data_IF_289371502701
#
_entry.id   IF_289371502701
#
_cell.length_a   1.000
_cell.length_b   1.000
_cell.length_c   1.000
_cell.angle_alpha   90.00
_cell.angle_beta   90.00
_cell.angle_gamma   90.00
#
_symmetry.space_group_name_H-M   'P 1'
#
loop_
_entity.id
_entity.type
_entity.pdbx_description
1 polymer ?
#
# COMPACT_ATOMS: atom_id res chain seq x y z
N UNK A 1 -10.23 26.90 2.46
CA UNK A 1 -9.82 25.90 3.88
C UNK A 1 -10.78 24.41 3.53
N UNK A 2 -11.85 24.53 2.78
CA UNK A 2 -12.29 22.84 1.82
C UNK A 2 -11.24 22.21 1.33
N UNK A 3 -10.51 22.67 0.19
CA UNK A 3 -9.58 21.84 -0.53
C UNK A 3 -8.58 21.40 0.41
N UNK A 4 -7.82 22.37 1.69
CA UNK A 4 -6.83 21.39 2.64
C UNK A 4 -7.30 19.90 2.50
N UNK A 5 -8.66 19.78 3.11
CA UNK A 5 -9.20 18.65 3.93
C UNK A 5 -8.79 16.86 3.22
N UNK A 6 -9.09 17.49 2.01
CA UNK A 6 -8.77 16.27 0.86
C UNK A 6 -7.21 16.14 0.93
N UNK A 7 -6.24 16.65 1.12
CA UNK A 7 -4.82 17.15 0.82
C UNK A 7 -4.83 16.42 1.76
N UNK A 8 -4.89 16.71 3.01
CA UNK A 8 -4.89 16.33 4.39
C UNK A 8 -4.92 14.93 4.46
N UNK A 9 -5.64 14.32 4.26
CA UNK A 9 -5.95 12.85 4.42
C UNK A 9 -4.96 11.94 3.82
N UNK A 10 -4.54 11.99 2.17
CA UNK A 10 -3.51 11.76 1.42
C UNK A 10 -2.11 12.17 2.18
N UNK A 11 -1.72 12.74 2.81
CA UNK A 11 -0.79 13.10 3.45
C UNK A 11 -0.37 12.48 4.57
N UNK A 12 -1.86 12.37 5.93
CA UNK A 12 -1.94 11.33 6.51
C UNK A 12 -1.34 9.90 6.61
N UNK A 13 -1.77 9.09 5.13
CA UNK A 13 -1.61 8.02 4.88
C UNK A 13 -0.51 7.86 4.56
N UNK A 14 0.46 8.95 3.99
CA UNK A 14 1.47 8.86 2.93
C UNK A 14 2.90 9.03 5.06
N UNK A 15 2.32 10.00 5.75
CA UNK A 15 3.16 9.86 6.80
C UNK A 15 2.70 8.78 7.99
N UNK A 16 1.58 8.09 7.62
CA UNK A 16 1.78 6.59 8.33
C UNK A 16 2.66 5.63 7.44
N UNK A 17 2.76 5.67 6.28
CA UNK A 17 3.62 4.75 5.64
C UNK A 17 5.06 5.19 5.77
N UNK A 18 5.14 6.10 5.75
CA UNK A 18 6.65 6.24 6.17
C UNK A 18 7.10 5.82 7.46
N UNK A 19 5.93 6.25 8.77
CA UNK A 19 6.26 5.93 10.11
C UNK A 19 6.35 4.50 10.47
N UNK A 20 5.64 3.89 9.04
CA UNK A 20 5.70 2.14 8.97
C UNK A 20 7.01 1.98 8.51
N UNK A 21 7.46 2.42 7.68
CA UNK A 21 8.82 2.30 6.73
C UNK A 21 9.60 2.43 8.07
N UNK A 22 9.84 3.22 8.84
CA UNK A 22 10.87 3.59 9.50
C UNK A 22 10.73 2.51 10.81
N UNK A 23 9.38 1.83 11.07
CA UNK A 23 9.25 1.23 12.31
C UNK A 23 10.00 -0.32 11.62
N UNK A 24 9.55 -0.27 10.34
CA UNK A 24 10.07 -1.90 10.20
C UNK A 24 11.52 -1.93 10.20
N UNK A 25 12.40 -0.69 9.85
CA UNK A 25 13.85 -0.67 9.27
C UNK A 25 14.46 -0.82 11.47
N UNK A 26 13.36 -0.68 12.32
CA UNK A 26 13.99 -1.08 13.07
C UNK A 26 13.69 -2.40 14.15
N UNK A 27 12.96 -3.07 13.28
CA UNK A 27 12.52 -4.46 13.06
C UNK A 27 11.86 -5.20 14.17
N UNK A 28 11.64 -3.93 15.44
CA UNK A 28 11.40 -4.54 16.85
C UNK A 28 10.00 -4.88 16.85
N UNK A 29 9.27 -4.00 15.93
CA UNK A 29 7.82 -3.99 16.30
C UNK A 29 7.15 -3.66 14.83
N UNK A 30 7.26 -4.87 14.34
CA UNK A 30 6.63 -5.09 12.68
C UNK A 30 5.36 -5.18 12.43
N UNK A 31 4.35 -5.22 14.06
CA UNK A 31 3.10 -5.38 13.79
C UNK A 31 2.78 -3.77 13.68
N UNK A 32 3.09 -2.79 14.27
CA UNK A 32 2.57 -1.60 14.04
C UNK A 32 3.39 -1.01 12.11
N UNK A 33 4.36 -1.97 11.93
CA UNK A 33 4.01 -1.40 10.39
C UNK A 33 3.08 -1.99 9.59
N UNK A 34 2.69 -3.18 9.57
CA UNK A 34 1.64 -3.44 9.34
C UNK A 34 0.74 -2.77 9.78
N UNK A 35 0.11 -2.42 10.73
CA UNK A 35 -0.80 -1.54 11.08
C UNK A 35 -0.90 -0.08 10.14
N UNK A 36 0.17 0.55 10.16
CA UNK A 36 0.28 1.42 9.51
C UNK A 36 0.30 1.42 8.16
N UNK A 37 0.41 0.16 7.54
CA UNK A 37 0.14 0.03 5.77
C UNK A 37 -1.56 -0.48 6.00
N UNK A 38 -1.97 -1.05 7.03
CA UNK A 38 -3.59 -1.05 7.02
C UNK A 38 -4.37 0.70 6.70
N UNK A 39 -4.12 1.27 7.73
CA UNK A 39 -4.26 3.01 7.66
C UNK A 39 -3.47 3.25 6.38
N UNK A 40 -2.71 3.30 5.98
CA UNK A 40 -2.54 3.80 4.67
C UNK A 40 -4.14 3.36 3.31
N UNK A 41 -4.21 1.97 3.51
CA UNK A 41 -5.00 1.78 2.83
C UNK A 41 -6.36 2.16 2.92
N UNK A 42 -6.47 2.17 4.26
CA UNK A 42 -8.19 2.92 4.90
C UNK A 42 -8.20 4.14 3.90
N UNK A 43 -7.87 4.98 4.53
CA UNK A 43 -7.05 6.65 3.83
C UNK A 43 -7.47 6.74 1.92
N UNK A 44 -6.46 5.48 1.45
CA UNK A 44 -6.46 5.54 0.14
C UNK A 44 -7.97 5.57 -0.50
N UNK A 45 -8.80 4.25 0.50
CA UNK A 45 -10.11 4.19 0.06
C UNK A 45 -10.94 5.14 0.51
N UNK A 46 -11.14 5.94 1.14
CA UNK A 46 -11.59 7.20 1.12
C UNK A 46 -11.76 8.28 0.42
N UNK A 47 -10.38 8.92 -0.07
CA UNK A 47 -9.54 9.58 -0.64
C UNK A 47 -10.40 9.74 -2.07
N UNK A 48 -10.60 8.16 -2.68
CA UNK A 48 -11.20 8.06 -3.58
C UNK A 48 -12.86 8.38 -4.17
N UNK A 49 -13.35 7.85 -2.80
CA UNK A 49 -14.76 7.97 -2.69
C UNK A 49 -15.10 9.63 -2.39
N UNK A 50 -14.53 10.58 -2.18
CA UNK A 50 -14.40 11.99 -1.74
C UNK A 50 -13.65 12.73 -3.38
N UNK A 51 -13.29 12.08 -3.90
CA UNK A 51 -12.30 12.91 -5.11
C UNK A 51 -13.46 13.01 -6.41
N UNK A 52 -14.72 11.96 -6.24
CA UNK A 52 -15.97 11.79 -7.16
C UNK A 52 -16.61 12.81 -6.92
N UNK A 53 -16.72 13.82 -5.75
CA UNK A 53 -17.99 14.11 -5.53
C UNK A 53 -18.09 15.91 -5.67
N UNK A 54 -16.41 16.25 -6.73
CA UNK A 54 -16.11 17.60 -6.52
C UNK A 54 -15.92 17.84 -8.32
N UNK A 55 -16.22 19.30 -8.71
CA UNK A 55 -15.83 20.39 -9.23
C UNK A 55 -14.68 20.49 -9.39
N UNK A 56 -13.50 20.15 -9.90
CA UNK A 56 -11.79 20.68 -10.10
C UNK A 56 -11.81 21.29 -11.00
N UNK A 57 -10.65 21.80 -11.09
CA UNK A 57 -10.53 22.65 -12.53
C UNK A 57 -9.19 21.54 -13.04
N UNK A 58 -9.05 21.87 -14.72
CA UNK A 58 -8.04 20.88 -14.59
C UNK A 58 -6.26 20.42 -14.42
N UNK A 59 -6.08 21.78 -14.13
CA UNK A 59 -4.47 21.52 -13.48
C UNK A 59 -4.40 20.84 -12.26
N UNK A 60 -5.79 21.24 -11.17
CA UNK A 60 -5.97 20.78 -9.84
C UNK A 60 -6.36 19.29 -10.00
N UNK A 61 -7.10 18.93 -11.52
CA UNK A 61 -7.02 17.64 -11.09
C UNK A 61 -5.67 17.19 -11.86
N UNK A 62 -5.35 17.28 -12.71
CA UNK A 62 -3.77 16.53 -13.12
C UNK A 62 -2.65 16.37 -11.87
N UNK A 63 -2.50 17.30 -10.86
CA UNK A 63 -1.63 17.19 -9.81
C UNK A 63 -2.64 16.29 -8.70
N UNK A 64 -3.63 16.13 -8.43
CA UNK A 64 -4.20 15.31 -7.74
C UNK A 64 -4.10 14.05 -8.01
N UNK A 65 -3.92 13.64 -9.37
CA UNK A 65 -3.39 12.33 -10.27
C UNK A 65 -2.60 11.94 -9.68
N UNK A 66 -1.33 12.75 -9.91
CA UNK A 66 -0.13 12.71 -9.83
C UNK A 66 0.05 12.63 -8.36
N UNK A 67 0.20 13.27 -7.46
CA UNK A 67 0.60 13.20 -5.77
C UNK A 67 -0.58 11.84 -5.54
N UNK A 68 -1.54 11.66 -6.19
CA UNK A 68 -1.94 10.65 -5.40
C UNK A 68 -0.91 8.86 -5.63
N UNK A 69 -0.70 8.93 -7.00
CA UNK A 69 -0.26 8.12 -7.44
C UNK A 69 1.55 7.73 -7.09
N UNK A 70 1.96 9.15 -6.39
CA UNK A 70 3.22 9.43 -5.82
C UNK A 70 3.18 8.57 -4.32
N UNK A 71 1.84 9.13 -3.34
CA UNK A 71 1.65 8.35 -2.41
C UNK A 71 1.15 6.91 -2.02
N UNK A 72 0.56 6.45 -3.14
CA UNK A 72 0.35 5.29 -3.24
C UNK A 72 1.51 4.11 -3.70
N UNK A 73 2.58 4.41 -4.20
CA UNK A 73 3.84 3.74 -4.22
C UNK A 73 4.27 3.92 -3.32
N UNK A 74 4.94 4.34 -2.59
CA UNK A 74 5.22 5.08 -1.16
C UNK A 74 4.60 3.79 -0.12
N UNK A 75 3.19 3.71 -0.15
CA UNK A 75 2.37 3.38 0.72
C UNK A 75 2.29 1.92 0.23
N UNK A 76 2.12 1.47 -0.70
CA UNK A 76 1.54 0.24 -1.66
C UNK A 76 2.78 -0.44 -2.42
N UNK A 77 4.11 0.02 -2.37
CA UNK A 77 5.17 -0.30 -3.04
C UNK A 77 6.64 -0.27 -2.14
N UNK A 78 6.84 0.74 -1.56
CA UNK A 78 7.94 0.50 -0.91
C UNK A 78 7.39 0.03 0.48
N UNK A 79 6.46 0.37 1.28
CA UNK A 79 6.37 -0.09 2.87
C UNK A 79 6.31 -1.47 2.67
N UNK A 80 5.71 -2.22 1.69
CA UNK A 80 5.32 -3.79 1.93
C UNK A 80 7.07 -4.61 1.82
N UNK A 81 7.28 -3.94 0.74
CA UNK A 81 8.79 -4.60 0.22
C UNK A 81 9.57 -4.11 2.13
N UNK A 82 9.71 -2.78 2.65
CA UNK A 82 10.18 -2.66 3.66
C UNK A 82 9.93 -4.22 4.62
N UNK A 83 8.87 -4.09 5.02
CA UNK A 83 8.18 -4.96 6.25
C UNK A 83 8.78 -6.71 5.48
N UNK A 84 8.52 -6.72 4.17
CA UNK A 84 8.80 -7.83 4.04
C UNK A 84 10.74 -8.40 4.03
N UNK A 85 11.51 -7.06 3.80
CA UNK A 85 12.68 -7.25 4.51
C UNK A 85 12.96 -7.38 6.28
N UNK A 86 12.11 -6.72 6.93
CA UNK A 86 12.04 -6.74 8.06
C UNK A 86 12.00 -8.34 8.99
N UNK A 87 11.09 -9.05 8.35
CA UNK A 87 11.04 -10.15 8.34
C UNK A 87 11.21 -11.64 8.15
N UNK A 88 12.30 -10.94 7.45
CA UNK A 88 13.53 -12.08 7.32
C UNK A 88 14.03 -12.38 5.92
N UNK A 89 12.95 -11.20 4.66
CA UNK A 89 13.74 -11.59 3.46
C UNK A 89 15.31 -10.70 2.78
N UNK A 90 16.00 -11.40 3.66
CA UNK A 90 17.25 -10.88 3.49
C UNK A 90 18.64 -11.54 2.51
N UNK A 91 18.03 -12.76 2.18
CA UNK A 91 19.00 -13.22 0.96
C UNK A 91 18.50 -12.45 -0.39
N UNK A 92 19.76 -13.01 -1.39
CA UNK A 92 19.95 -11.87 -2.21
C UNK A 92 18.70 -12.00 -3.36
N UNK A 93 18.32 -13.41 -3.75
CA UNK A 93 16.87 -14.01 -4.09
C UNK A 93 15.82 -13.09 -3.33
N UNK A 94 15.63 -13.02 -2.37
CA UNK A 94 14.40 -12.21 -1.79
C UNK A 94 14.36 -10.43 -2.12
N UNK A 95 15.70 -10.30 -1.59
CA UNK A 95 16.00 -8.63 -2.35
C UNK A 95 15.41 -8.61 -3.78
N UNK A 96 15.84 -9.79 -4.52
CA UNK A 96 15.46 -9.28 -5.52
C UNK A 96 13.84 -9.28 -5.93
N UNK A 97 13.48 -10.07 -5.83
CA UNK A 97 11.83 -10.20 -5.53
C UNK A 97 11.03 -9.15 -5.01
N UNK A 98 11.56 -8.22 -3.92
CA UNK A 98 11.02 -7.01 -3.47
C UNK A 98 11.52 -6.21 -4.11
N UNK A 99 12.40 -5.54 -4.79
CA UNK A 99 12.73 -5.04 -6.15
C UNK A 99 12.26 -5.20 -6.94
N UNK A 100 11.51 -6.56 -7.33
CA UNK A 100 10.81 -6.27 -8.75
C UNK A 100 9.35 -6.23 -8.30
N UNK A 101 8.74 -6.39 -6.96
CA UNK A 101 7.85 -6.18 -6.51
C UNK A 101 7.49 -4.68 -6.46
N UNK A 102 8.54 -3.97 -5.54
CA UNK A 102 8.66 -2.39 -6.36
C UNK A 102 8.06 -1.43 -7.57
N UNK A 103 9.36 -2.12 -8.63
CA UNK A 103 9.00 -1.88 -10.00
C UNK A 103 7.71 -2.30 -10.57
N UNK A 104 6.98 -3.67 -10.31
CA UNK A 104 5.72 -4.12 -11.26
C UNK A 104 4.75 -3.06 -10.54
N UNK A 105 5.03 -2.32 -9.17
CA UNK A 105 4.18 -1.22 -8.86
C UNK A 105 4.28 0.09 -9.47
N UNK A 106 5.67 0.64 -9.34
CA UNK A 106 6.05 1.69 -10.68
C UNK A 106 5.53 1.42 -11.98
N UNK A 107 5.76 0.51 -12.52
CA UNK A 107 4.78 0.36 -13.98
C UNK A 107 3.46 0.56 -13.77
N UNK A 108 2.92 0.08 -13.09
CA UNK A 108 1.32 -0.37 -12.94
C UNK A 108 0.96 0.91 -12.48
N UNK A 109 1.19 1.50 -11.69
CA UNK A 109 0.84 3.10 -11.08
C UNK A 109 0.91 3.90 -12.53
N UNK A 110 2.55 4.02 -13.16
CA UNK A 110 2.39 4.90 -14.26
C UNK A 110 1.71 4.51 -15.73
N UNK A 111 1.46 3.03 -15.84
CA UNK A 111 0.48 3.12 -16.76
C UNK A 111 -0.91 3.16 -17.03
N UNK A 112 -1.45 3.23 -15.46
CA UNK A 112 -3.38 3.54 -15.07
C UNK A 112 -3.05 4.96 -14.91
N UNK A 113 -2.05 5.91 -14.87
CA UNK A 113 -2.22 7.22 -15.13
C UNK A 113 -2.13 7.58 -16.68
N UNK A 114 -1.00 7.07 -17.27
CA UNK A 114 -1.39 7.21 -19.14
C UNK A 114 -2.77 7.08 -19.19
N UNK A 115 -3.62 5.86 -18.88
CA UNK A 115 -4.76 5.28 -19.26
C UNK A 115 -5.78 6.23 -18.78
N UNK A 116 -5.94 6.72 -17.59
CA UNK A 116 -6.86 7.94 -16.78
C UNK A 116 -6.86 8.81 -17.46
N UNK A 117 -4.90 9.51 -17.94
CA UNK A 117 -5.38 10.77 -18.57
C UNK A 117 -5.80 10.95 -20.42
N UNK A 118 -5.74 9.99 -20.85
CA UNK A 118 -6.58 9.47 -22.08
C UNK A 118 -7.52 9.29 -22.15
N UNK A 119 -8.29 8.65 -20.78
CA UNK A 119 -9.86 8.68 -20.28
C UNK A 119 -10.24 10.01 -20.97
N UNK A 120 -9.59 10.47 -19.45
CA UNK A 120 -10.21 11.86 -19.25
C UNK A 120 -10.41 13.22 -20.37
N UNK A 121 -9.60 12.54 -21.62
CA UNK A 121 -9.26 13.83 -22.76
C UNK A 121 -10.39 13.42 -23.54
N UNK A 122 -11.11 11.89 -23.70
CA UNK A 122 -11.76 11.28 -25.19
C UNK A 122 -13.22 11.07 -23.97
N UNK A 123 -13.76 11.38 -22.57
CA UNK A 123 -14.81 11.13 -22.07
C UNK A 123 -15.03 11.66 -20.64
N UNK A 124 -15.91 11.93 -20.31
CA UNK A 124 -16.27 12.81 -19.02
C UNK A 124 -16.90 11.36 -17.90
N UNK A 125 -17.30 10.31 -17.98
CA UNK A 125 -17.93 9.05 -17.64
C UNK A 125 -16.87 8.33 -17.03
N UNK A 126 -17.23 8.25 -15.93
CA UNK A 126 -16.87 7.10 -14.77
C UNK A 126 -16.38 6.09 -15.38
N UNK A 127 -14.93 5.06 -14.91
CA UNK A 127 -14.23 4.18 -15.20
C UNK A 127 -15.70 2.53 -14.70
N UNK A 128 -16.12 2.14 -15.70
CA UNK A 128 -16.96 1.04 -15.58
C UNK A 128 -16.42 -0.21 -15.05
N UNK A 129 -14.79 -0.53 -15.41
CA UNK A 129 -14.11 -2.01 -15.77
C UNK A 129 -12.55 -1.28 -14.95
N UNK A 130 -12.54 -2.48 -14.08
CA UNK A 130 -11.04 -2.23 -13.73
C UNK A 130 -10.48 -3.49 -14.12
N UNK A 131 -8.99 -3.12 -15.20
CA UNK A 131 -8.52 -4.52 -15.33
C UNK A 131 -7.51 -4.86 -14.29
N UNK A 132 -7.48 -6.01 -13.87
CA UNK A 132 -6.70 -6.64 -12.25
C UNK A 132 -6.83 -6.33 -11.13
N UNK A 133 -6.39 -6.30 -10.21
CA UNK A 133 -6.58 -6.22 -8.97
C UNK A 133 -5.56 -4.86 -8.50
N UNK A 134 -6.32 -3.82 -7.73
CA UNK A 134 -5.57 -2.61 -7.56
C UNK A 134 -4.39 -2.60 -6.62
N UNK A 135 -3.20 -1.98 -6.74
CA UNK A 135 -2.07 -1.57 -5.83
C UNK A 135 -2.79 -2.16 -4.56
N UNK A 136 -3.58 -1.22 -4.20
CA UNK A 136 -3.80 -0.77 -2.77
C UNK A 136 -4.76 -2.30 -2.16
N UNK A 137 -4.77 -3.21 -2.94
CA UNK A 137 -5.01 -4.36 -2.03
C UNK A 137 -3.90 -5.55 -1.76
N UNK A 138 -2.44 -4.97 -1.71
CA UNK A 138 -1.68 -5.21 -0.89
C UNK A 138 -1.52 -4.90 0.62
N UNK A 139 -2.30 -3.73 0.71
CA UNK A 139 -2.60 -3.34 2.43
C UNK A 139 -3.74 -4.53 2.89
N UNK A 140 -4.20 -5.21 2.02
CA UNK A 140 -5.43 -6.37 2.83
C UNK A 140 -4.71 -7.92 2.96
N UNK A 141 -3.68 -8.15 1.85
CA UNK A 141 -3.36 -9.23 1.37
C UNK A 141 -1.79 -9.86 2.19
N UNK A 142 -1.48 -8.69 2.60
CA UNK A 142 -0.02 -8.88 3.09
C UNK A 142 -0.51 -8.45 5.04
N UNK A 143 -1.19 -7.88 5.86
CA UNK A 143 -1.95 -8.04 6.92
C UNK A 143 -2.40 -9.77 7.22
N UNK A 144 -3.25 -10.14 6.40
CA UNK A 144 -3.52 -11.03 6.39
C UNK A 144 -2.55 -12.93 6.46
N UNK A 145 -1.73 -12.28 5.44
CA UNK A 145 -1.03 -13.24 5.29
C UNK A 145 0.84 -13.10 6.25
N UNK A 146 0.87 -11.92 7.34
CA UNK A 146 1.10 -11.70 8.44
C UNK A 146 0.44 -12.31 9.63
N UNK A 147 -0.50 -12.73 9.73
CA UNK A 147 -1.84 -13.04 10.78
C UNK A 147 -1.42 -14.77 10.61
N UNK A 148 -1.56 -15.24 9.23
CA UNK A 148 -1.70 -16.69 9.19
C UNK A 148 -0.20 -17.31 10.00
N UNK A 149 0.83 -16.22 8.92
CA UNK A 149 2.47 -17.04 9.48
C UNK A 149 2.41 -16.75 10.96
N UNK A 150 2.08 -16.15 11.94
CA UNK A 150 2.02 -16.19 13.03
C UNK A 150 0.91 -17.13 13.65
N UNK A 151 -0.05 -17.85 13.23
CA UNK A 151 -0.61 -18.81 13.92
C UNK A 151 0.10 -20.04 13.66
N UNK A 152 0.77 -20.05 12.40
CA UNK A 152 1.39 -21.13 12.49
C UNK A 152 2.91 -21.34 13.40
N UNK A 153 3.19 -20.60 13.41
CA UNK A 153 4.66 -20.08 14.00
C UNK A 153 4.29 -20.81 15.74
N UNK A 154 3.30 -20.29 16.42
CA UNK A 154 2.40 -20.49 17.95
C UNK A 154 1.90 -21.86 17.56
N UNK A 155 1.50 -22.13 16.55
CA UNK A 155 0.88 -23.72 16.51
C UNK A 155 2.20 -24.72 16.86
N UNK A 156 3.11 -24.41 15.96
CA UNK A 156 4.34 -25.18 15.76
C UNK A 156 5.31 -25.28 17.17
N UNK A 157 5.10 -24.34 17.62
CA UNK A 157 5.61 -23.85 18.99
C UNK A 157 4.83 -24.73 20.39
N UNK A 158 3.79 -24.56 20.08
CA UNK A 158 2.83 -25.88 21.40
C UNK A 158 2.91 -27.07 20.72
N UNK A 159 3.23 -27.85 19.91
CA UNK A 159 3.66 -29.05 19.42
C UNK A 159 4.58 -29.53 20.03
N UNK A 160 5.50 -28.37 19.54
CA UNK A 160 7.36 -29.05 19.87
C UNK A 160 7.37 -28.90 21.61
N UNK A 161 6.58 -27.98 22.46
CA UNK A 161 6.77 -28.39 23.83
C UNK A 161 6.36 -29.50 24.12
N UNK A 162 4.90 -30.35 23.66
CA UNK A 162 4.44 -31.22 23.84
C UNK A 162 5.19 -32.63 23.98
N UNK A 163 5.94 -32.48 23.14
CA UNK A 163 7.23 -33.39 22.71
C UNK A 163 8.21 -33.88 23.27
N UNK A 164 8.48 -32.71 24.57
CA UNK A 164 9.91 -32.64 24.84
C UNK A 164 9.47 -32.94 26.56
N UNK A 165 7.94 -33.26 26.59
CA UNK A 165 7.48 -33.64 28.13
C UNK A 165 6.69 -35.00 28.44
N UNK A 166 7.47 -35.98 27.28
CA UNK A 166 7.42 -37.40 27.09
C UNK A 166 8.67 -37.96 27.21
#
# INVERSE_FOLDING_TARGET
>A
QRQMCIRDRTYIGLASAITGIYIAMDGRHILFSVIALMIAGLCDMFDGKIARTRKRTEPEKRFGIQIDSLCDLICFGLLPGAIGYAIGMREVYHIAILILFTLAAVIRLAYFNVMEEERQSKTEENRKTYEGLPVTSVSLILPLFYSFRRDIAVSYTHLRAHETRG
#
